data_IF_583462622616
#
_entry.id   IF_583462622616
#
_cell.length_a   1.000
_cell.length_b   1.000
_cell.length_c   1.000
_cell.angle_alpha   90.00
_cell.angle_beta   90.00
_cell.angle_gamma   90.00
#
_symmetry.space_group_name_H-M   'P 1'
#
loop_
_entity.id
_entity.type
_entity.pdbx_description
1 polymer ?
#
# COMPACT_ATOMS: atom_id res chain seq x y z
N UNK A 1 1.02 -6.33 14.94
CA UNK A 1 -0.09 -5.97 16.59
C UNK A 1 -1.61 -5.04 15.72
N UNK A 2 -1.16 -3.91 15.10
CA UNK A 2 -2.46 -3.49 14.39
C UNK A 2 -3.10 -3.83 13.23
N UNK A 3 -2.25 -4.57 12.47
CA UNK A 3 -2.63 -5.22 11.70
C UNK A 3 -3.11 -6.59 11.74
N UNK A 4 -2.57 -7.29 12.66
CA UNK A 4 -3.14 -8.98 13.43
C UNK A 4 -4.70 -8.50 13.86
N UNK A 5 -4.82 -7.47 14.52
CA UNK A 5 -5.93 -6.88 14.97
C UNK A 5 -7.33 -7.08 13.92
N UNK A 6 -6.98 -6.07 12.60
CA UNK A 6 -7.94 -6.08 11.70
C UNK A 6 -8.35 -6.93 10.82
N UNK A 7 -7.21 -8.01 10.84
CA UNK A 7 -7.70 -9.52 10.00
C UNK A 7 -8.77 -10.15 11.26
N UNK A 8 -8.17 -10.56 12.46
CA UNK A 8 -8.80 -10.80 13.21
C UNK A 8 -10.52 -10.51 13.16
N UNK A 9 -10.61 -9.47 12.97
CA UNK A 9 -11.86 -8.60 13.06
C UNK A 9 -12.65 -8.92 11.58
N UNK A 10 -12.07 -9.33 10.64
CA UNK A 10 -12.02 -9.46 8.99
C UNK A 10 -12.51 -9.03 8.27
N UNK A 11 -11.29 -7.75 8.60
CA UNK A 11 -11.05 -6.80 7.46
C UNK A 11 -10.93 -7.67 6.24
N UNK A 12 -11.06 -7.31 4.79
CA UNK A 12 -10.60 -7.38 3.86
C UNK A 12 -9.46 -7.22 3.14
N UNK A 13 -9.03 -5.57 3.92
CA UNK A 13 -7.48 -5.09 3.66
C UNK A 13 -7.40 -4.05 4.28
N UNK A 14 -6.34 -4.06 4.47
CA UNK A 14 -5.58 -3.35 4.84
C UNK A 14 -4.64 -2.09 4.75
N UNK A 15 -5.06 -0.44 5.05
CA UNK A 15 -4.79 1.00 3.97
C UNK A 15 -3.49 1.43 4.88
N UNK A 16 -2.40 1.66 4.57
CA UNK A 16 -0.99 2.81 4.82
C UNK A 16 -1.35 3.66 5.65
N UNK A 17 -2.33 4.51 5.01
CA UNK A 17 -2.92 5.96 5.53
C UNK A 17 -4.46 6.47 5.10
N UNK A 18 -4.27 7.83 5.69
CA UNK A 18 -5.88 8.34 5.12
C UNK A 18 -5.64 9.16 4.35
N UNK A 19 -4.17 9.91 3.79
CA UNK A 19 -4.14 10.19 2.71
C UNK A 19 -4.38 11.79 3.08
N UNK A 20 -4.29 12.62 4.36
CA UNK A 20 -4.44 13.57 5.18
C UNK A 20 -3.78 14.20 6.08
N UNK A 21 -2.92 13.05 6.41
CA UNK A 21 -1.75 13.17 7.46
C UNK A 21 -0.35 12.65 6.68
N UNK A 22 0.44 12.96 7.16
CA UNK A 22 2.26 13.21 6.72
C UNK A 22 2.37 12.84 5.35
N UNK A 23 2.94 13.73 4.25
CA UNK A 23 3.90 12.41 3.31
C UNK A 23 4.87 11.81 3.72
N UNK A 24 4.24 10.60 4.04
CA UNK A 24 5.51 9.70 4.23
C UNK A 24 6.26 9.48 3.18
N UNK A 25 7.42 9.21 3.09
CA UNK A 25 8.39 9.22 1.80
C UNK A 25 7.43 7.54 1.23
N UNK A 26 8.12 7.28 0.06
CA UNK A 26 7.41 6.51 -0.88
C UNK A 26 8.30 4.85 -0.08
N UNK A 27 9.55 5.55 0.17
CA UNK A 27 10.37 4.55 0.42
C UNK A 27 10.20 3.92 1.76
N UNK A 28 9.88 4.64 3.10
CA UNK A 28 9.35 4.65 4.00
C UNK A 28 8.25 3.97 4.17
N UNK A 29 7.12 4.28 3.41
CA UNK A 29 5.82 3.43 3.12
C UNK A 29 5.86 1.78 2.25
N UNK A 30 7.66 2.14 1.48
CA UNK A 30 7.41 0.33 1.27
C UNK A 30 7.54 -0.52 2.28
N UNK A 31 8.56 -0.11 3.16
CA UNK A 31 9.05 -0.78 4.61
C UNK A 31 7.50 -1.34 5.64
N UNK A 32 7.04 0.08 5.35
CA UNK A 32 5.28 -0.63 5.95
C UNK A 32 4.11 -1.36 5.38
N UNK A 33 4.52 -1.23 4.22
CA UNK A 33 3.81 -2.54 3.43
C UNK A 33 4.35 -3.29 3.79
N UNK A 34 5.27 -3.92 4.05
CA UNK A 34 6.14 -5.12 3.75
C UNK A 34 5.89 -5.61 5.00
N UNK A 35 6.13 -5.10 6.16
CA UNK A 35 5.79 -5.06 7.61
C UNK A 35 4.14 -5.74 7.72
N UNK A 36 2.86 -4.94 6.87
CA UNK A 36 2.21 -5.36 7.01
C UNK A 36 1.92 -6.66 6.65
N UNK A 37 2.32 -6.68 4.81
CA UNK A 37 2.66 -7.98 4.78
C UNK A 37 2.82 -9.39 5.42
N UNK A 38 3.84 -9.08 5.70
CA UNK A 38 4.75 -10.32 6.56
C UNK A 38 3.11 -10.37 8.02
N UNK A 39 2.36 -9.51 8.10
CA UNK A 39 1.97 -9.79 9.24
C UNK A 39 0.63 -10.22 8.97
N UNK A 40 -0.37 -9.94 7.67
CA UNK A 40 -1.39 -10.65 7.56
C UNK A 40 -0.76 -10.73 5.91
N UNK A 41 -0.32 -11.82 5.17
CA UNK A 41 -0.55 -11.84 3.92
C UNK A 41 -1.34 -11.98 3.14
N UNK A 42 -2.07 -12.95 3.93
CA UNK A 42 -3.98 -13.50 3.07
C UNK A 42 -4.33 -12.06 2.72
N UNK A 43 -5.00 -11.05 3.35
CA UNK A 43 -4.95 -9.26 3.19
C UNK A 43 -4.69 -9.07 1.80
N UNK A 44 -5.50 -7.78 1.67
CA UNK A 44 -5.35 -7.20 0.41
C UNK A 44 -4.38 -5.36 1.17
N UNK A 45 -3.44 -4.96 0.63
CA UNK A 45 -2.63 -4.31 1.01
C UNK A 45 -2.88 -2.57 0.17
N UNK A 46 -3.72 -1.93 0.66
CA UNK A 46 -3.91 -0.42 0.26
C UNK A 46 -3.18 0.40 0.18
N UNK A 47 -2.03 0.71 -0.83
CA UNK A 47 -1.58 1.81 -0.64
C UNK A 47 -1.72 3.12 -0.86
N UNK A 48 -1.86 4.02 -0.05
CA UNK A 48 -2.42 5.12 0.03
C UNK A 48 -1.21 6.57 0.35
N UNK A 49 -1.68 7.56 -0.52
CA UNK A 49 -0.63 8.88 -0.72
C UNK A 49 0.34 8.45 -1.09
N UNK A 50 1.21 9.84 -1.53
CA UNK A 50 2.32 9.42 -2.36
C UNK A 50 3.18 9.41 -3.06
N UNK A 51 2.20 8.15 -3.84
CA UNK A 51 2.55 7.43 -5.23
C UNK A 51 1.42 8.16 -6.23
N UNK A 52 2.70 8.55 -7.04
CA UNK A 52 2.47 9.92 -8.14
C UNK A 52 2.89 9.69 -9.30
N UNK A 53 3.98 8.46 -9.21
CA UNK A 53 4.41 8.01 -10.74
C UNK A 53 4.56 6.55 -10.57
N UNK A 54 4.63 6.01 -12.14
CA UNK A 54 4.58 4.66 -11.74
C UNK A 54 5.72 4.17 -11.66
N UNK A 55 7.01 4.32 -11.31
CA UNK A 55 8.38 4.00 -10.88
C UNK A 55 7.59 4.19 -9.32
N UNK A 56 7.23 4.51 -8.79
CA UNK A 56 6.50 4.22 -7.07
C UNK A 56 6.30 3.31 -7.04
N UNK A 57 4.82 2.72 -7.96
CA UNK A 57 4.30 1.19 -7.68
C UNK A 57 4.96 0.41 -8.43
N UNK A 58 6.42 0.42 -8.69
CA UNK A 58 7.34 -0.94 -8.93
C UNK A 58 7.66 -1.33 -7.46
N UNK A 59 7.92 -0.28 -6.41
CA UNK A 59 9.06 -0.85 -5.47
C UNK A 59 7.88 -1.42 -4.69
N UNK A 60 6.38 -1.14 -4.66
CA UNK A 60 5.36 -1.90 -3.92
C UNK A 60 5.38 -3.70 -5.11
N UNK A 61 5.60 -3.85 -5.95
CA UNK A 61 5.85 -5.38 -6.20
C UNK A 61 7.00 -5.93 -6.02
N UNK A 62 8.00 -5.67 -5.86
CA UNK A 62 9.04 -6.28 -5.10
C UNK A 62 9.09 -6.91 -3.71
N UNK A 63 7.74 -6.40 -3.36
CA UNK A 63 7.55 -6.72 -1.88
C UNK A 63 6.38 -7.37 -1.70
N UNK A 64 5.06 -7.14 -2.33
CA UNK A 64 3.40 -7.73 -2.25
C UNK A 64 3.24 -7.80 -3.66
N UNK A 65 2.48 -9.55 -4.08
CA UNK A 65 1.70 -9.96 -5.17
C UNK A 65 1.12 -8.94 -5.73
N UNK A 66 0.86 -8.42 -6.97
CA UNK A 66 0.13 -7.40 -8.05
C UNK A 66 -0.98 -7.54 -7.28
N UNK A 67 -1.74 -8.62 -7.75
CA UNK A 67 -3.04 -8.81 -7.37
C UNK A 67 -3.39 -8.88 -5.28
N UNK A 68 -2.43 -8.76 -4.96
CA UNK A 68 -2.53 -8.38 -3.42
C UNK A 68 -2.71 -6.97 -2.86
N UNK A 69 -2.35 -5.69 -3.95
CA UNK A 69 -2.05 -4.82 -4.33
C UNK A 69 -3.34 -3.76 -4.77
N UNK A 70 -3.60 -2.60 -3.44
CA UNK A 70 -4.34 -1.40 -4.21
C UNK A 70 -3.80 0.03 -4.11
N UNK A 71 -3.97 0.30 -5.23
CA UNK A 71 -3.21 2.00 -5.15
C UNK A 71 -4.47 3.16 -4.91
N UNK A 72 -4.54 3.24 -3.53
CA UNK A 72 -5.56 4.85 -3.53
C UNK A 72 -4.80 5.72 -4.28
N UNK A 73 -4.88 6.97 -5.24
CA UNK A 73 -4.57 7.81 -5.97
C UNK A 73 -5.82 8.97 -6.39
N UNK A 74 -5.60 9.86 -5.96
CA UNK A 74 -6.53 11.28 -6.58
C UNK A 74 -6.11 11.80 -7.53
N UNK A 75 -4.69 11.37 -7.98
CA UNK A 75 -3.94 12.02 -9.71
C UNK A 75 -3.51 10.47 -10.34
N UNK A 76 -3.98 10.41 -11.60
CA UNK A 76 -3.68 9.03 -12.52
C UNK A 76 -2.10 9.23 -12.68
N UNK A 77 -1.86 8.40 -11.63
CA UNK A 77 -0.51 8.30 -12.23
C UNK A 77 0.05 7.22 -13.00
N UNK A 78 -0.72 6.18 -13.73
CA UNK A 78 -0.70 5.41 -14.49
C UNK A 78 -1.00 5.42 -15.53
N UNK A 79 -1.13 6.54 -15.72
CA UNK A 79 -1.54 6.76 -17.51
C UNK A 79 -0.36 7.53 -18.36
N UNK A 80 0.99 8.16 -17.88
CA UNK A 80 1.86 8.42 -18.72
C UNK A 80 2.77 7.07 -19.42
N UNK A 81 2.25 5.81 -19.11
CA UNK A 81 2.78 4.74 -20.33
C UNK A 81 1.98 4.57 -21.37
N UNK A 82 1.35 5.56 -21.92
CA UNK A 82 0.98 5.59 -23.27
C UNK A 82 2.14 6.40 -24.26
#
# INVERSE_FOLDING_TARGET
KATELVAEAGAFCVKTSTGFIENIPVEEKVQHVKWMHEAVPELVKKVAGGVKKPEHAQLFFDIVPQEKLIFGASARFWLERR
#
